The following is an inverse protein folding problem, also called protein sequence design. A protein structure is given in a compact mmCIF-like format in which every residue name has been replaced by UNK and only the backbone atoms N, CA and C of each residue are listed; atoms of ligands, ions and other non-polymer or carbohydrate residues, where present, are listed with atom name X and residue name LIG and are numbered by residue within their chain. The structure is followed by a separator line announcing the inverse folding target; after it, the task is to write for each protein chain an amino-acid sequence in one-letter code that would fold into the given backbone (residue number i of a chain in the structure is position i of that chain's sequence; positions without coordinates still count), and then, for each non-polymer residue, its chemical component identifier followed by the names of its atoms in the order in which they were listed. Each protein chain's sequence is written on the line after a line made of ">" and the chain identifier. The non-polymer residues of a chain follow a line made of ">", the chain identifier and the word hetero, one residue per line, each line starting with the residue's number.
data_IF_133367879517
#
_entry.id   IF_133367879517
#
_cell.length_a   1.000
_cell.length_b   1.000
_cell.length_c   1.000
_cell.angle_alpha   90.00
_cell.angle_beta   90.00
_cell.angle_gamma   90.00
#
_symmetry.space_group_name_H-M   'P 1'
#
loop_
_entity.id
_entity.type
_entity.pdbx_description
1 polymer ?
#
# COMPACT_ATOMS: atom_id res chain seq x y z
N UNK A 1 -2.89 24.01 17.78
CA UNK A 1 -2.45 24.34 16.58
C UNK A 1 -0.84 23.75 15.72
N UNK A 2 -0.25 23.41 16.74
CA UNK A 2 0.73 22.58 16.64
C UNK A 2 0.63 21.40 16.27
N UNK A 3 -0.77 20.03 16.40
CA UNK A 3 -1.14 19.23 15.50
C UNK A 3 -1.41 19.43 14.04
N UNK A 4 -2.08 20.23 13.70
CA UNK A 4 -2.38 20.56 12.25
C UNK A 4 -1.30 20.90 11.36
N UNK A 5 -0.06 21.58 12.17
CA UNK A 5 0.81 21.93 11.35
C UNK A 5 1.49 21.01 11.08
N UNK A 6 1.60 19.95 11.77
CA UNK A 6 2.37 18.63 11.66
C UNK A 6 2.05 17.92 10.45
N UNK A 7 0.54 17.33 10.24
CA UNK A 7 -0.24 17.11 9.07
C UNK A 7 -0.19 17.59 8.02
N UNK A 8 0.35 18.99 8.13
CA UNK A 8 0.52 19.66 7.04
C UNK A 8 1.66 19.79 6.21
N UNK A 9 2.38 19.78 6.91
CA UNK A 9 3.97 19.63 6.95
C UNK A 9 4.65 18.14 6.28
N UNK A 10 3.84 17.30 6.83
CA UNK A 10 3.94 15.95 5.93
C UNK A 10 3.10 15.57 4.66
N UNK A 11 2.08 16.26 4.56
CA UNK A 11 1.48 16.58 3.54
C UNK A 11 2.24 16.99 2.11
N UNK A 12 2.73 18.04 2.39
CA UNK A 12 3.52 18.79 1.97
C UNK A 12 4.93 18.44 1.44
N UNK A 13 5.54 17.94 2.28
CA UNK A 13 6.73 16.89 2.14
C UNK A 13 6.27 15.59 0.90
N UNK A 14 5.50 15.22 1.49
CA UNK A 14 4.73 13.96 0.47
C UNK A 14 4.33 14.23 -0.36
N UNK A 15 3.46 15.79 -0.75
CA UNK A 15 3.52 15.88 -2.22
C UNK A 15 4.73 16.92 -2.92
N UNK A 16 6.08 17.40 -2.14
CA UNK A 16 7.54 17.72 -2.95
C UNK A 16 7.73 16.06 -3.42
N UNK A 17 7.52 15.38 -3.06
CA UNK A 17 8.16 13.72 -3.14
C UNK A 17 7.08 13.72 -4.66
N UNK A 18 6.11 13.57 -4.23
CA UNK A 18 5.31 12.97 -5.58
C UNK A 18 5.42 13.94 -7.27
N UNK A 19 6.05 15.24 -7.23
CA UNK A 19 6.23 16.07 -7.89
C UNK A 19 7.85 16.05 -8.56
N UNK A 20 8.58 15.46 -8.17
CA UNK A 20 9.84 14.86 -8.40
C UNK A 20 9.79 13.89 -8.33
N UNK A 21 9.48 13.73 -9.93
CA UNK A 21 10.30 11.95 -10.67
C UNK A 21 11.45 11.54 -10.44
N UNK A 22 11.49 10.38 -10.99
CA UNK A 22 13.01 9.48 -10.76
C UNK A 22 13.08 9.10 -12.27
N UNK A 23 14.33 9.94 -12.73
CA UNK A 23 14.61 9.25 -13.96
C UNK A 23 15.49 8.10 -13.54
N UNK A 24 15.64 6.67 -14.54
CA UNK A 24 16.94 5.97 -14.36
C UNK A 24 18.15 6.38 -15.58
N UNK A 25 17.51 7.20 -16.43
CA UNK A 25 18.82 7.34 -17.23
C UNK A 25 20.30 7.69 -16.93
N UNK A 26 20.90 6.67 -17.78
CA UNK A 26 22.20 6.75 -17.11
C UNK A 26 22.76 6.61 -15.91
N UNK A 27 21.79 5.70 -15.51
CA UNK A 27 22.06 4.89 -13.46
C UNK A 27 23.43 4.23 -13.70
N UNK A 28 24.06 3.87 -14.70
CA UNK A 28 25.27 3.39 -14.83
C UNK A 28 26.74 4.13 -14.61
N UNK A 29 26.22 5.50 -14.66
CA UNK A 29 27.26 6.39 -13.88
C UNK A 29 27.48 6.47 -13.34
N UNK A 30 28.31 6.72 -11.97
CA UNK A 30 28.60 6.50 -10.77
C UNK A 30 28.07 7.76 -10.42
N UNK A 31 27.91 9.67 -10.87
CA UNK A 31 27.31 10.27 -10.39
C UNK A 31 25.83 10.36 -10.14
N UNK A 32 25.28 9.93 -11.23
CA UNK A 32 23.86 10.12 -11.18
C UNK A 32 23.31 8.71 -10.15
N UNK A 33 23.82 7.74 -9.92
CA UNK A 33 23.67 6.99 -9.33
C UNK A 33 23.68 7.22 -7.88
N UNK A 34 25.22 7.78 -7.10
CA UNK A 34 25.32 8.70 -5.94
C UNK A 34 24.39 9.44 -5.64
N UNK A 35 24.15 10.21 -6.72
CA UNK A 35 22.46 11.20 -6.52
C UNK A 35 21.35 10.93 -6.23
N UNK A 36 21.20 10.03 -6.91
CA UNK A 36 20.01 9.16 -6.91
C UNK A 36 19.94 8.68 -5.20
N UNK A 37 20.87 7.89 -5.09
CA UNK A 37 20.86 6.89 -3.16
C UNK A 37 21.12 8.21 -2.80
N UNK A 38 21.69 9.49 -2.64
CA UNK A 38 21.48 10.56 -1.99
C UNK A 38 20.31 10.92 -1.86
N UNK A 39 19.91 11.31 -2.50
CA UNK A 39 18.43 12.31 -2.33
C UNK A 39 17.45 10.82 -1.65
N UNK A 40 17.33 9.88 -2.37
CA UNK A 40 16.50 8.80 -1.51
C UNK A 40 16.69 8.21 -0.29
N UNK A 41 18.14 8.37 0.59
CA UNK A 41 18.20 8.22 1.75
C UNK A 41 17.91 9.56 2.44
N UNK A 42 18.56 11.15 1.94
CA UNK A 42 17.63 11.95 2.31
C UNK A 42 16.09 11.94 2.91
N UNK A 43 15.47 11.63 1.91
CA UNK A 43 14.37 11.66 1.69
C UNK A 43 13.59 10.64 2.70
N UNK A 44 14.01 9.64 3.30
CA UNK A 44 14.34 8.32 4.03
C UNK A 44 14.51 8.56 5.65
N UNK A 45 15.59 9.51 6.00
CA UNK A 45 15.72 10.51 6.99
C UNK A 45 14.86 11.20 7.37
N UNK A 46 14.73 12.19 6.45
CA UNK A 46 12.84 12.69 6.93
C UNK A 46 11.88 12.42 7.12
N UNK A 47 11.71 11.16 6.62
CA UNK A 47 10.49 10.88 6.49
C UNK A 47 10.43 9.94 7.94
N UNK A 48 11.29 9.05 8.37
CA UNK A 48 11.58 8.40 9.63
C UNK A 48 11.86 9.41 10.97
N UNK A 49 12.15 11.00 10.38
CA UNK A 49 12.22 12.29 11.74
C UNK A 49 10.53 12.50 12.07
N UNK A 50 9.55 12.60 10.52
CA UNK A 50 8.27 12.77 10.77
C UNK A 50 7.59 11.34 11.59
N UNK A 51 7.75 10.82 11.20
CA UNK A 51 6.98 9.34 11.73
C UNK A 51 7.23 9.49 12.95
N UNK A 52 8.75 9.75 13.87
CA UNK A 52 8.70 9.74 15.28
C UNK A 52 8.26 11.09 15.93
N UNK A 53 8.34 12.14 15.19
CA UNK A 53 7.40 13.30 15.68
C UNK A 53 5.90 12.80 15.35
N UNK A 54 5.13 12.23 14.90
CA UNK A 54 4.08 11.66 14.68
C UNK A 54 3.68 11.05 15.57
N UNK A 55 4.60 9.52 16.29
CA UNK A 55 4.39 9.14 17.08
C UNK A 55 4.63 9.89 18.66
N UNK A 56 5.46 10.06 18.86
CA UNK A 56 5.52 11.16 20.18
C UNK A 56 4.05 11.61 20.07
N UNK A 57 3.44 12.34 19.44
CA UNK A 57 1.87 13.15 19.06
C UNK A 57 0.97 12.24 19.26
N UNK A 58 1.35 10.77 19.50
CA UNK A 58 0.13 9.83 19.97
C UNK A 58 -1.07 9.54 18.53
N UNK A 59 -0.41 10.11 17.11
CA UNK A 59 -0.77 9.94 15.88
C UNK A 59 -1.26 8.36 16.19
N UNK A 60 -0.64 7.38 16.65
CA UNK A 60 -1.29 5.82 16.45
C UNK A 60 -2.18 5.68 17.28
N UNK A 61 -3.12 6.20 18.23
CA UNK A 61 -3.97 6.09 18.73
C UNK A 61 -4.87 7.46 18.29
N UNK A 62 -4.65 8.04 17.54
CA UNK A 62 -5.96 9.11 17.01
C UNK A 62 -7.28 9.10 17.60
N UNK A 63 -7.94 7.67 18.26
CA UNK A 63 -9.23 8.47 18.19
C UNK A 63 -9.50 8.12 19.92
N UNK A 64 -8.95 8.51 20.98
CA UNK A 64 -8.44 7.94 21.94
C UNK A 64 -9.33 9.77 23.09
N UNK A 65 -9.60 10.43 22.61
CA UNK A 65 -10.19 11.32 22.85
C UNK A 65 -11.15 11.53 22.64
N UNK A 66 -12.22 10.57 21.66
CA UNK A 66 -13.52 10.21 21.53
C UNK A 66 -14.24 9.48 22.93
N UNK A 67 -13.47 8.52 23.52
CA UNK A 67 -13.51 7.54 24.46
C UNK A 67 -13.73 8.17 25.63
N UNK A 68 -13.06 9.71 25.71
CA UNK A 68 -13.44 10.19 27.11
C UNK A 68 -14.86 10.94 27.27
N UNK A 69 -15.34 10.90 26.11
CA UNK A 69 -16.80 11.54 25.85
C UNK A 69 -17.80 10.65 25.49
N UNK A 70 -17.42 9.26 25.94
CA UNK A 70 -18.33 8.15 25.46
C UNK A 70 -18.86 8.22 27.05
N UNK A 71 -20.86 8.07 26.43
CA UNK A 71 -21.70 7.48 27.44
C UNK A 71 -21.82 8.62 28.82
N UNK A 72 -21.91 9.65 28.93
CA UNK A 72 -23.42 9.79 29.62
C UNK A 72 -24.31 9.71 29.55
N UNK A 73 -25.27 8.93 29.94
CA UNK A 73 -26.92 8.73 29.72
C UNK A 73 -27.25 9.58 28.90
N UNK A 74 -27.87 9.07 27.97
CA UNK A 74 -29.19 9.64 27.45
C UNK A 74 -29.87 10.72 27.74
N UNK A 75 -30.53 11.06 29.03
CA UNK A 75 -31.36 11.35 29.81
C UNK A 75 -31.40 12.72 30.39
N UNK A 76 -29.72 12.98 30.45
CA UNK A 76 -29.09 15.01 30.48
C UNK A 76 -28.67 15.80 29.26
N UNK A 77 -29.64 15.33 28.02
CA UNK A 77 -28.81 16.11 26.99
C UNK A 77 -29.92 16.77 26.44
N UNK A 78 -29.55 18.13 26.40
CA UNK A 78 -31.01 19.37 25.68
C UNK A 78 -30.58 18.62 23.85
N UNK A 79 -31.55 19.25 23.38
CA UNK A 79 -31.91 18.55 22.10
C UNK A 79 -30.51 19.68 21.45
N UNK A 80 -30.20 20.98 21.60
CA UNK A 80 -29.36 21.71 21.10
C UNK A 80 -27.82 21.06 21.20
N UNK A 81 -27.80 20.59 22.83
CA UNK A 81 -26.44 20.00 22.91
C UNK A 81 -26.41 18.97 22.31
N UNK A 82 -27.08 17.74 21.83
CA UNK A 82 -27.13 16.73 21.09
C UNK A 82 -26.85 17.45 19.67
N UNK A 83 -27.24 18.41 19.09
CA UNK A 83 -26.68 18.56 17.49
C UNK A 83 -25.11 19.07 17.76
N UNK A 84 -25.08 19.81 18.50
CA UNK A 84 -23.62 20.65 19.22
C UNK A 84 -22.40 19.33 18.86
N UNK A 85 -22.99 18.46 20.60
CA UNK A 85 -22.09 17.02 20.24
C UNK A 85 -21.88 16.68 19.13
N UNK A 86 -23.24 16.33 18.30
CA UNK A 86 -22.44 15.14 17.13
C UNK A 86 -21.83 16.15 15.85
N UNK A 87 -22.01 17.41 15.88
CA UNK A 87 -20.85 18.55 15.04
C UNK A 87 -19.86 18.12 15.28
N UNK A 88 -19.56 18.18 16.49
CA UNK A 88 -18.10 18.24 17.24
C UNK A 88 -17.24 16.76 17.33
N UNK A 89 -18.40 15.42 17.82
CA UNK A 89 -17.72 14.01 17.46
C UNK A 89 -17.23 14.21 15.65
N UNK A 90 -18.17 14.67 14.75
CA UNK A 90 -17.83 14.56 13.42
C UNK A 90 -16.46 15.56 13.28
N UNK A 91 -16.10 16.24 13.90
CA UNK A 91 -14.68 17.37 13.36
C UNK A 91 -13.94 16.59 14.15
N UNK A 92 -13.90 15.93 15.12
CA UNK A 92 -12.86 15.13 16.02
C UNK A 92 -12.46 13.91 14.89
N UNK A 93 -13.46 13.23 14.51
CA UNK A 93 -13.54 11.64 13.98
C UNK A 93 -12.49 12.65 12.71
N UNK A 94 -12.93 13.31 11.73
CA UNK A 94 -12.55 14.00 10.87
C UNK A 94 -10.76 14.13 10.79
N UNK A 95 -10.75 14.63 11.86
CA UNK A 95 -8.95 15.39 12.47
C UNK A 95 -8.79 13.94 12.89
N UNK A 96 -9.36 13.33 13.41
CA UNK A 96 -8.24 11.85 13.62
C UNK A 96 -8.26 10.49 12.36
N UNK A 97 -8.94 11.12 12.38
CA UNK A 97 -8.84 10.12 9.93
C UNK A 97 -7.74 10.78 9.61
N UNK A 98 -7.78 12.05 9.56
CA UNK A 98 -6.55 12.87 8.88
C UNK A 98 -5.18 12.58 9.36
N UNK A 99 -5.04 12.52 10.58
CA UNK A 99 -3.99 11.90 11.72
C UNK A 99 -3.68 10.47 10.97
N UNK A 100 -4.44 9.65 10.79
CA UNK A 100 -4.33 8.01 10.21
C UNK A 100 -4.02 8.31 9.03
N UNK A 101 -4.70 8.88 8.30
CA UNK A 101 -4.19 8.58 6.63
C UNK A 101 -2.73 9.08 6.91
N UNK A 102 -2.57 10.67 7.28
CA UNK A 102 -1.25 11.17 7.17
C UNK A 102 0.04 9.81 7.50
N UNK A 103 -0.22 9.38 8.84
CA UNK A 103 0.74 8.61 9.16
C UNK A 103 0.88 6.98 8.21
N UNK A 104 -0.08 6.60 7.54
CA UNK A 104 -0.31 5.32 6.83
C UNK A 104 0.39 5.77 5.57
N UNK A 105 0.04 6.87 5.39
CA UNK A 105 0.88 7.20 3.71
C UNK A 105 2.48 7.59 4.23
N UNK A 106 2.90 7.91 5.53
CA UNK A 106 4.36 8.07 6.03
C UNK A 106 5.21 7.24 5.83
N UNK A 107 4.25 5.99 6.33
CA UNK A 107 4.83 4.31 7.17
C UNK A 107 4.94 4.38 5.14
N UNK A 108 3.72 4.19 4.48
CA UNK A 108 4.01 3.32 3.03
C UNK A 108 5.20 4.00 2.39
N UNK A 109 5.50 5.28 2.65
CA UNK A 109 6.42 6.34 2.16
C UNK A 109 7.90 5.68 1.94
N UNK A 110 8.18 5.48 3.58
CA UNK A 110 9.13 4.93 4.36
C UNK A 110 9.47 3.23 3.48
N UNK A 111 8.47 2.51 3.71
CA UNK A 111 9.03 1.18 3.08
C UNK A 111 9.29 1.48 1.87
N UNK A 112 8.89 1.84 0.46
CA UNK A 112 8.87 2.01 -0.43
C UNK A 112 10.67 2.75 -0.93
N UNK A 113 11.10 3.75 0.18
CA UNK A 113 12.38 3.96 -0.20
C UNK A 113 12.97 3.06 0.21
N UNK A 114 13.03 2.33 1.36
CA UNK A 114 13.92 1.34 1.63
C UNK A 114 13.90 0.56 0.53
N UNK A 115 12.67 -0.13 -0.25
CA UNK A 115 13.00 -1.07 -1.37
C UNK A 115 13.75 -0.55 -2.53
N UNK A 116 13.65 0.31 -2.65
CA UNK A 116 14.39 1.27 -3.82
C UNK A 116 15.79 1.43 -3.60
N UNK A 117 16.22 1.75 -2.20
CA UNK A 117 17.47 1.87 -1.27
C UNK A 117 18.15 0.17 -2.07
N UNK A 118 17.16 -0.74 -1.14
CA UNK A 118 18.06 -1.73 -1.00
C UNK A 118 18.31 -2.17 -2.50
N UNK A 119 17.49 -1.94 -3.84
CA UNK A 119 17.77 -2.48 -5.03
C UNK A 119 19.03 -1.89 -5.67
N UNK A 120 19.46 -0.58 -5.43
CA UNK A 120 20.31 0.35 -5.46
C UNK A 120 21.92 -0.35 -4.56
N UNK A 121 21.49 -0.48 -3.21
CA UNK A 121 22.60 -1.07 -2.49
C UNK A 121 23.20 -2.51 -3.57
N UNK A 122 22.09 -3.35 -3.70
CA UNK A 122 22.46 -4.55 -4.51
C UNK A 122 23.28 -4.29 -6.09
N UNK A 123 22.40 -3.10 -6.56
CA UNK A 123 23.06 -2.97 -8.29
C UNK A 123 24.89 -2.78 -7.81
N UNK A 124 24.82 -1.76 -7.74
CA UNK A 124 26.47 -1.43 -7.51
C UNK A 124 27.40 -1.19 -6.21
N UNK A 125 28.48 -1.17 -6.30
CA UNK A 125 28.97 -1.52 -5.37
C UNK A 125 30.45 -0.36 -5.89
N UNK A 126 31.57 0.04 -4.94
CA UNK A 126 32.70 1.42 -4.55
C UNK A 126 33.76 -0.19 -4.46
N UNK A 127 34.79 0.35 -5.28
CA UNK A 127 36.14 -0.41 -5.20
C UNK A 127 37.23 0.14 -5.12
N UNK A 128 37.54 0.17 -3.53
CA UNK A 128 39.01 0.91 -3.30
C UNK A 128 40.02 0.59 -4.62
N UNK A 129 40.91 1.52 -5.39
CA UNK A 129 41.33 0.76 -5.87
C UNK A 129 43.03 1.00 -5.41
N UNK A 130 43.10 0.97 -4.54
CA UNK A 130 44.48 1.03 -3.96
C UNK A 130 44.25 0.01 -2.74
N UNK A 131 42.96 -0.51 -2.05
CA UNK A 131 42.72 -1.65 -0.70
C UNK A 131 42.24 -2.66 -1.34
N UNK A 132 41.80 -2.37 -2.55
CA UNK A 132 40.29 -3.35 -3.22
C UNK A 132 39.21 -3.76 -2.20
N UNK A 133 39.15 -2.91 -1.23
CA UNK A 133 38.13 -3.06 -0.61
C UNK A 133 36.76 -2.59 -1.21
N UNK A 134 35.85 -3.47 -0.68
CA UNK A 134 34.61 -2.86 -0.96
C UNK A 134 33.80 -2.56 -0.14
N UNK A 135 32.98 -1.97 -0.34
CA UNK A 135 31.94 -0.52 0.14
C UNK A 135 31.08 -0.21 -0.54
N UNK A 136 29.39 -0.79 0.11
CA UNK A 136 28.23 -0.11 -0.18
C UNK A 136 28.78 1.94 -0.53
N UNK A 137 27.02 1.84 -1.03
CA UNK A 137 27.16 3.43 -0.98
C UNK A 137 26.78 3.93 0.81
N UNK A 138 25.96 3.18 1.16
CA UNK A 138 25.60 3.38 2.80
C UNK A 138 26.87 3.67 3.66
N UNK A 139 27.67 2.65 3.52
CA UNK A 139 29.41 2.83 4.22
C UNK A 139 30.05 4.32 3.97
N UNK A 140 30.03 4.28 2.05
CA UNK A 140 31.04 5.42 1.80
C UNK A 140 30.40 6.57 2.21
N UNK A 141 29.14 6.75 2.50
CA UNK A 141 28.60 7.62 2.66
C UNK A 141 28.96 8.52 4.48
N UNK A 142 29.19 6.97 5.04
CA UNK A 142 29.10 7.28 6.66
C UNK A 142 30.68 7.35 7.06
N UNK A 143 31.37 7.21 6.05
CA UNK A 143 33.08 7.46 6.33
C UNK A 143 33.35 8.82 5.63
N UNK A 144 32.72 9.30 5.47
CA UNK A 144 32.62 10.83 4.54
C UNK A 144 33.71 10.64 3.14
N UNK A 145 33.39 9.67 1.94
CA UNK A 145 33.73 9.68 0.64
C UNK A 145 35.31 9.31 1.28
N UNK A 146 36.26 8.67 1.89
CA UNK A 146 37.30 8.02 1.84
C UNK A 146 37.25 6.52 2.81
N UNK A 147 38.54 6.00 2.14
CA UNK A 147 38.89 4.44 2.26
C UNK A 147 39.18 5.15 3.42
N UNK A 148 39.23 3.51 4.04
CA UNK A 148 40.18 3.16 5.17
C UNK A 148 41.39 3.36 5.10
N UNK A 149 41.87 3.17 4.20
CA UNK A 149 43.18 3.53 3.58
C UNK A 149 43.89 4.97 2.98
N UNK A 150 43.01 6.05 3.38
CA UNK A 150 42.71 7.37 3.35
C UNK A 150 43.12 7.97 1.65
N UNK A 151 43.17 6.58 0.47
CA UNK A 151 42.57 7.13 -0.70
C UNK A 151 41.00 7.50 -1.10
N UNK A 152 41.13 8.24 -2.00
CA UNK A 152 39.57 8.73 -2.25
C UNK A 152 39.32 8.45 -4.00
N UNK A 153 40.19 7.03 -4.33
CA UNK A 153 40.17 6.84 -5.67
C UNK A 153 39.23 5.76 -5.66
N UNK A 154 37.98 5.72 -6.16
CA UNK A 154 37.08 4.70 -6.17
C UNK A 154 36.58 4.13 -7.77
N UNK A 155 36.55 2.69 -7.86
CA UNK A 155 36.05 2.41 -9.37
C UNK A 155 34.79 1.80 -8.78
N UNK A 156 33.91 2.44 -9.55
CA UNK A 156 32.52 1.79 -9.56
C UNK A 156 32.18 0.41 -10.24
N UNK A 157 31.31 0.08 -9.42
CA UNK A 157 30.99 -1.56 -10.27
C UNK A 157 29.57 -2.10 -9.98
N UNK A 158 29.05 -2.59 -11.48
CA UNK A 158 28.00 -2.86 -10.90
C UNK A 158 27.77 -4.62 -10.87
N UNK A 159 27.05 -5.11 -9.84
CA UNK A 159 27.52 -6.60 -9.66
C UNK A 159 26.54 -7.35 -10.73
N UNK A 160 26.39 -7.47 -11.09
CA UNK A 160 25.62 -8.17 -12.69
C UNK A 160 24.63 -9.55 -12.28
N UNK A 161 25.51 -10.18 -10.94
CA UNK A 161 25.23 -11.53 -10.69
C UNK A 161 24.27 -10.97 -9.18
N UNK A 162 23.55 -10.14 -8.85
CA UNK A 162 23.45 -9.66 -8.09
C UNK A 162 21.43 -9.68 -8.24
N UNK A 163 20.44 -9.85 -7.12
CA UNK A 163 19.37 -10.08 -7.43
C UNK A 163 18.60 -8.55 -7.48
N UNK A 164 18.69 -7.72 -8.46
CA UNK A 164 18.18 -6.41 -7.91
C UNK A 164 17.13 -6.36 -9.24
N UNK A 165 16.53 -5.23 -9.25
CA UNK A 165 15.58 -4.34 -10.20
C UNK A 165 15.16 -2.99 -10.04
N UNK A 166 16.44 -2.37 -10.91
CA UNK A 166 16.29 -0.55 -10.93
C UNK A 166 14.87 -0.27 -11.49
N UNK A 167 14.53 -0.91 -12.75
CA UNK A 167 13.62 -0.51 -13.21
C UNK A 167 11.92 -0.54 -12.92
N UNK A 168 11.83 -0.70 -11.30
CA UNK A 168 10.99 -1.10 -10.53
C UNK A 168 10.78 0.28 -9.89
N UNK A 169 12.02 1.19 -9.09
CA UNK A 169 12.22 2.12 -8.60
C UNK A 169 11.03 3.26 -8.92
N UNK A 170 10.84 3.26 -10.19
CA UNK A 170 10.28 4.90 -10.98
C UNK A 170 8.54 4.74 -10.22
N UNK A 171 8.25 3.44 -10.11
CA UNK A 171 6.66 2.95 -9.67
C UNK A 171 6.65 2.43 -8.36
N UNK A 172 7.49 3.03 -7.72
CA UNK A 172 7.42 2.53 -6.13
C UNK A 172 6.78 4.13 -5.67
N UNK A 173 5.62 3.73 -5.02
CA UNK A 173 4.66 5.11 -3.99
C UNK A 173 5.61 5.53 -3.19
N UNK A 174 6.62 6.00 -3.46
CA UNK A 174 7.54 6.96 -2.85
C UNK A 174 6.70 8.01 -1.97
N UNK A 175 5.75 8.44 -2.60
CA UNK A 175 5.17 9.86 -1.76
C UNK A 175 3.90 9.06 -0.63
N UNK A 176 3.90 8.09 -0.55
CA UNK A 176 3.14 7.08 -0.11
C UNK A 176 0.95 7.12 -0.77
N UNK A 177 1.66 7.37 -1.85
CA UNK A 177 0.26 7.72 -3.17
C UNK A 177 -0.21 6.38 -3.41
N UNK A 178 -0.11 5.14 -2.62
CA UNK A 178 -0.29 3.79 -3.25
C UNK A 178 -1.88 3.30 -3.49
N UNK A 179 -2.96 4.29 -2.92
CA UNK A 179 -4.30 3.90 -3.01
C UNK A 179 -4.57 4.82 -4.73
N UNK A 180 -3.77 5.92 -4.65
CA UNK A 180 -3.65 6.91 -5.86
C UNK A 180 -3.19 5.71 -6.86
N UNK A 181 -1.81 5.44 -7.29
CA UNK A 181 -1.75 4.03 -8.36
C UNK A 181 -2.22 2.91 -8.52
N UNK A 182 -2.98 3.00 -7.36
CA UNK A 182 -3.79 1.30 -7.52
C UNK A 182 -4.77 1.87 -7.73
N UNK A 183 -5.18 2.70 -8.20
CA UNK A 183 -6.66 3.62 -8.87
C UNK A 183 -6.11 3.35 -10.33
N UNK A 184 -5.39 4.23 -10.38
CA UNK A 184 -4.51 4.29 -12.10
C UNK A 184 -4.61 2.80 -13.17
N UNK A 185 -4.42 1.58 -12.15
CA UNK A 185 -4.08 0.65 -12.83
C UNK A 185 -5.51 0.40 -13.82
N UNK A 186 -4.52 -0.44 -14.63
CA UNK A 186 -5.63 -0.79 -15.92
C UNK A 186 -6.81 -2.07 -15.54
N UNK A 187 -7.93 -2.37 -16.05
CA UNK A 187 -8.64 -3.78 -15.57
C UNK A 187 -8.02 -4.70 -15.13
N UNK A 188 -7.38 -5.17 -16.55
CA UNK A 188 -6.32 -6.46 -16.01
C UNK A 188 -4.59 -6.10 -15.17
N UNK A 189 -4.82 -5.03 -14.83
CA UNK A 189 -3.47 -4.15 -13.76
C UNK A 189 -4.56 -4.74 -12.05
N UNK A 190 -5.45 -4.52 -12.27
CA UNK A 190 -5.93 -4.42 -11.35
C UNK A 190 -6.22 -6.34 -10.75
N UNK A 191 -5.99 -6.98 -11.91
CA UNK A 191 -6.49 -8.30 -11.51
C UNK A 191 -5.16 -8.78 -11.10
N UNK A 192 -4.03 -8.67 -11.88
CA UNK A 192 -2.62 -9.21 -11.69
C UNK A 192 -2.09 -8.74 -10.08
N UNK A 193 -2.81 -7.17 -10.29
CA UNK A 193 -2.18 -6.59 -8.95
C UNK A 193 -2.54 -7.67 -7.37
N UNK A 194 -3.86 -8.37 -7.36
CA UNK A 194 -4.75 -8.88 -6.80
C UNK A 194 -3.66 -10.70 -6.77
N UNK A 195 -3.25 -10.84 -7.77
CA UNK A 195 -2.29 -12.45 -8.19
C UNK A 195 -1.25 -11.69 -7.47
N UNK A 196 -0.21 -11.35 -7.54
CA UNK A 196 0.81 -10.69 -7.00
C UNK A 196 1.10 -10.39 -5.41
N UNK A 197 -0.01 -9.97 -4.85
CA UNK A 197 -0.48 -9.68 -3.95
C UNK A 197 -0.63 -11.23 -2.98
N UNK A 198 -1.32 -11.78 -3.67
CA UNK A 198 -1.45 -13.33 -2.97
C UNK A 198 -0.64 -14.17 -3.10
N UNK A 199 0.16 -14.20 -4.33
CA UNK A 199 1.55 -14.58 -4.24
C UNK A 199 2.73 -14.24 -2.99
N UNK A 200 2.70 -12.85 -2.45
CA UNK A 200 3.43 -12.25 -1.82
C UNK A 200 3.32 -12.70 -0.56
N UNK A 201 1.97 -12.39 0.00
CA UNK A 201 1.35 -13.28 1.01
C UNK A 201 1.52 -14.44 1.59
N UNK A 202 2.17 -15.35 0.89
CA UNK A 202 2.18 -16.89 1.24
C UNK A 202 1.32 -17.61 2.59
N UNK A 203 0.18 -17.76 1.63
CA UNK A 203 -1.12 -18.27 2.65
C UNK A 203 -0.79 -19.44 2.92
N UNK A 204 -1.10 -19.19 4.28
CA UNK A 204 -1.07 -20.05 5.57
C UNK A 204 -0.59 -21.65 5.76
N UNK A 205 0.89 -21.67 5.76
CA UNK A 205 1.47 -22.65 5.75
C UNK A 205 2.31 -23.35 7.30
N UNK A 206 1.99 -22.20 8.10
CA UNK A 206 2.87 -22.40 8.98
C UNK A 206 1.89 -22.81 10.38
N UNK A 207 2.85 -23.08 11.45
CA UNK A 207 2.47 -23.96 12.28
C UNK A 207 1.41 -22.78 13.31
N UNK A 208 0.33 -24.12 13.68
CA UNK A 208 -0.44 -22.63 14.74
C UNK A 208 0.09 -22.53 15.70
N UNK A 209 0.38 -20.81 16.25
CA UNK A 209 0.99 -20.27 17.24
C UNK A 209 0.13 -20.37 18.82
N UNK A 210 -1.28 -19.72 18.32
CA UNK A 210 -2.16 -19.99 19.22
C UNK A 210 -3.50 -19.95 18.84
N UNK A 211 -4.31 -20.43 20.19
CA UNK A 211 -5.69 -20.60 20.05
C UNK A 211 -6.44 -19.88 20.31
N UNK A 212 -7.73 -18.86 19.79
CA UNK A 212 -8.57 -17.64 20.78
C UNK A 212 -9.41 -18.25 20.23
N UNK A 213 -10.05 -18.29 21.82
CA UNK A 213 -11.48 -19.04 22.18
C UNK A 213 -12.79 -17.61 22.44
N UNK A 214 -13.67 -17.82 22.00
CA UNK A 214 -14.62 -16.98 22.49
C UNK A 214 -15.61 -17.69 23.60
N UNK A 215 -15.19 -18.25 25.15
CA UNK A 215 -16.04 -18.98 25.21
C UNK A 215 -17.72 -18.22 26.64
N UNK A 216 -18.59 -19.39 26.49
CA UNK A 216 -19.95 -18.66 27.94
C UNK A 216 -19.79 -19.95 28.57
N UNK A 217 -19.56 -19.30 29.71
CA UNK A 217 -19.81 -20.19 31.40
C UNK A 217 -20.71 -19.79 31.97
N UNK A 218 -21.27 -20.37 32.94
CA UNK A 218 -21.90 -20.18 33.97
C UNK A 218 -21.37 -19.62 35.72
N UNK A 219 -21.10 -18.60 35.82
CA UNK A 219 -20.22 -18.63 37.04
C UNK A 219 -20.65 -18.97 37.90
N UNK A 220 -20.27 -18.97 39.42
CA UNK A 220 -20.62 -20.00 40.63
C UNK A 220 -21.88 -19.04 41.00
N UNK A 221 -22.79 -18.25 40.75
CA UNK A 221 -23.72 -17.37 41.23
C UNK A 221 -24.90 -18.02 39.54
N UNK A 222 -24.54 -18.40 38.98
CA UNK A 222 -25.34 -19.10 37.59
C UNK A 222 -25.63 -18.02 36.86
N UNK A 223 -24.85 -17.23 36.58
CA UNK A 223 -24.79 -15.98 35.34
C UNK A 223 -24.09 -16.38 34.61
N UNK A 224 -24.58 -16.35 33.23
CA UNK A 224 -23.48 -16.43 31.86
C UNK A 224 -22.84 -15.86 31.80
N UNK A 225 -21.38 -15.41 32.39
CA UNK A 225 -20.47 -14.72 31.32
C UNK A 225 -19.75 -15.37 29.96
N UNK A 226 -19.29 -14.56 29.06
CA UNK A 226 -18.76 -14.20 28.20
C UNK A 226 -17.29 -14.13 28.39
N UNK A 227 -16.29 -14.65 28.09
CA UNK A 227 -14.42 -14.44 28.09
C UNK A 227 -14.07 -14.85 26.56
N UNK A 228 -13.02 -13.99 26.65
CA UNK A 228 -12.16 -14.04 25.37
C UNK A 228 -10.73 -15.08 26.27
N UNK A 229 -10.46 -16.60 25.70
CA UNK A 229 -9.59 -17.45 26.23
C UNK A 229 -8.15 -17.17 24.95
N UNK A 230 -7.25 -17.43 25.38
CA UNK A 230 -6.23 -17.63 24.33
C UNK A 230 -5.27 -18.65 25.25
N UNK A 231 -5.32 -19.97 24.07
CA UNK A 231 -4.38 -21.00 24.19
C UNK A 231 -3.78 -21.27 23.52
N UNK A 232 -2.21 -21.92 24.03
CA UNK A 232 -0.60 -21.78 23.26
C UNK A 232 -1.32 -23.16 22.21
N UNK A 233 -0.24 -23.00 21.06
CA UNK A 233 0.14 -24.10 20.37
C UNK A 233 0.21 -25.53 21.26
N UNK A 234 0.37 -26.19 21.68
CA UNK A 234 0.23 -27.24 22.64
C UNK A 234 -0.94 -27.85 22.92
N UNK A 235 -2.08 -27.09 23.19
CA UNK A 235 -3.13 -27.48 23.36
C UNK A 235 -4.28 -27.68 21.61
N UNK A 236 -3.62 -27.34 20.43
CA UNK A 236 -4.13 -27.78 19.58
C UNK A 236 -5.36 -29.07 19.14
N UNK A 237 -4.79 -30.01 19.95
CA UNK A 237 -5.70 -31.29 19.72
C UNK A 237 -6.68 -31.12 20.84
N UNK A 238 -6.61 -30.66 21.52
CA UNK A 238 -7.17 -30.96 23.31
C UNK A 238 -7.65 -29.44 23.69
N UNK A 239 -8.07 -28.58 22.83
CA UNK A 239 -8.28 -27.16 23.31
C UNK A 239 -9.51 -27.20 23.75
N UNK A 240 -10.94 -28.22 23.55
CA UNK A 240 -11.95 -28.57 24.14
C UNK A 240 -11.80 -28.20 25.68
N UNK A 241 -10.71 -30.16 26.08
CA UNK A 241 -11.03 -30.70 27.34
C UNK A 241 -10.24 -29.56 28.12
N UNK A 242 -8.92 -28.49 27.58
CA UNK A 242 -8.27 -27.81 28.46
C UNK A 242 -9.18 -26.49 28.85
N UNK A 243 -10.71 -26.14 28.32
CA UNK A 243 -11.30 -25.48 28.16
C UNK A 243 -12.22 -25.43 29.25
N UNK A 244 -12.92 -26.87 29.38
CA UNK A 244 -13.53 -27.41 30.09
C UNK A 244 -13.05 -27.53 31.69
N UNK A 245 -11.49 -27.62 31.58
CA UNK A 245 -10.62 -27.89 32.70
C UNK A 245 -10.60 -26.68 33.93
N UNK A 246 -11.16 -25.51 33.09
CA UNK A 246 -10.75 -24.58 33.67
C UNK A 246 -11.95 -23.63 33.93
N UNK A 247 -12.82 -24.21 33.20
CA UNK A 247 -14.17 -23.40 33.37
C UNK A 247 -15.24 -24.25 33.88
N UNK A 248 -15.06 -25.16 33.75
CA UNK A 248 -16.56 -26.67 34.04
C UNK A 248 -16.84 -27.05 32.86
N UNK A 249 -17.57 -28.13 33.04
CA UNK A 249 -18.15 -29.15 32.38
C UNK A 249 -19.20 -28.35 31.09
N UNK A 250 -20.11 -27.19 31.74
CA UNK A 250 -21.22 -26.47 30.71
C UNK A 250 -20.79 -25.20 30.02
N UNK A 251 -19.51 -25.03 29.46
CA UNK A 251 -18.96 -24.55 29.10
C UNK A 251 -19.21 -24.42 27.28
N UNK A 252 -19.37 -23.52 26.76
CA UNK A 252 -19.82 -23.25 25.48
C UNK A 252 -19.15 -22.68 24.23
N UNK A 253 -18.33 -23.03 23.55
CA UNK A 253 -17.01 -22.23 22.71
C UNK A 253 -18.07 -21.80 21.27
N UNK A 254 -18.21 -20.39 21.72
CA UNK A 254 -18.97 -19.62 20.68
C UNK A 254 -18.09 -18.79 19.12
N UNK A 255 -16.56 -18.87 19.31
CA UNK A 255 -15.77 -18.82 18.09
C UNK A 255 -14.61 -19.21 18.50
N UNK A 256 -13.87 -20.05 17.54
CA UNK A 256 -12.53 -20.48 17.48
C UNK A 256 -11.89 -19.95 16.06
N UNK A 257 -10.85 -19.42 16.78
CA UNK A 257 -9.72 -19.05 15.91
C UNK A 257 -8.55 -19.35 16.30
N UNK A 258 -7.83 -20.33 14.60
CA UNK A 258 -6.36 -20.46 15.15
C UNK A 258 -5.26 -19.46 14.70
N UNK A 259 -4.78 -19.18 15.42
CA UNK A 259 -3.70 -18.20 14.71
C UNK A 259 -2.15 -18.63 14.77
N UNK A 260 -1.99 -19.32 13.23
CA UNK A 260 -0.69 -19.18 12.62
C UNK A 260 0.27 -18.48 12.72
N UNK A 261 1.50 -19.33 12.42
CA UNK A 261 2.59 -18.62 12.46
C UNK A 261 2.61 -18.16 11.01
N UNK A 262 2.83 -17.01 10.17
CA UNK A 262 3.02 -16.68 8.90
C UNK A 262 3.97 -17.22 8.36
N UNK A 263 4.37 -18.32 7.42
CA UNK A 263 5.65 -18.01 6.73
C UNK A 263 5.74 -17.32 5.72
N UNK A 264 6.50 -16.24 6.20
CA UNK A 264 5.84 -14.87 5.22
C UNK A 264 7.56 -14.40 5.07
N UNK A 265 8.24 -14.41 3.98
CA UNK A 265 9.46 -13.73 3.82
C UNK A 265 9.05 -12.06 3.99
N UNK A 266 8.03 -11.85 3.38
CA UNK A 266 7.48 -10.57 3.39
C UNK A 266 6.02 -10.48 4.09
N UNK A 267 5.63 -10.00 5.57
CA UNK A 267 4.88 -10.31 6.14
C UNK A 267 4.46 -8.78 5.89
N UNK A 268 4.73 -7.53 5.82
CA UNK A 268 4.66 -5.97 6.34
C UNK A 268 3.63 -5.66 4.95
N UNK A 269 2.64 -5.11 5.40
CA UNK A 269 1.36 -4.81 4.11
C UNK A 269 1.55 -3.60 3.17
N UNK A 270 2.84 -2.76 3.93
CA UNK A 270 2.87 -1.76 2.52
C UNK A 270 3.95 -2.00 1.80
N UNK A 271 5.06 -3.01 2.53
CA UNK A 271 6.09 -3.80 1.10
C UNK A 271 5.33 -4.43 0.48
N UNK A 272 4.27 -5.10 0.78
CA UNK A 272 3.69 -5.98 0.05
C UNK A 272 3.26 -5.76 -1.34
N UNK A 273 2.22 -4.30 -0.73
CA UNK A 273 1.71 -3.03 -1.77
C UNK A 273 2.05 -2.34 -2.76
N UNK A 274 3.72 -2.02 -1.99
CA UNK A 274 4.60 -0.94 -3.12
C UNK A 274 5.04 -2.29 -3.98
N UNK A 275 5.68 -3.42 -3.49
CA UNK A 275 6.28 -4.46 -4.43
C UNK A 275 5.36 -4.24 -5.79
N UNK A 276 4.00 -4.72 -5.68
CA UNK A 276 2.88 -5.36 -6.11
C UNK A 276 2.37 -4.20 -6.98
N UNK A 277 2.08 -2.75 -7.10
CA UNK A 277 1.86 -1.77 -7.70
C UNK A 277 3.05 -1.91 -8.50
N UNK A 278 4.38 -1.80 -8.03
CA UNK A 278 5.54 -0.88 -9.10
C UNK A 278 5.57 -2.48 -9.75
N UNK A 279 5.91 -3.86 -9.60
CA UNK A 279 5.76 -4.53 -10.78
C UNK A 279 4.28 -4.80 -12.04
N UNK A 280 3.53 -4.39 -11.27
CA UNK A 280 2.34 -4.27 -11.96
C UNK A 280 2.17 -3.09 -12.77
N UNK A 281 2.79 -1.85 -12.53
CA UNK A 281 2.80 -0.75 -13.42
C UNK A 281 4.27 -0.66 -14.26
N UNK A 282 4.89 -1.02 -13.97
CA UNK A 282 6.31 -1.60 -14.87
C UNK A 282 5.85 -2.94 -16.33
N UNK A 283 5.13 -4.01 -15.77
CA UNK A 283 4.44 -4.71 -16.57
C UNK A 283 3.51 -4.17 -17.77
N UNK A 284 2.95 -2.93 -17.05
CA UNK A 284 1.75 -2.16 -18.09
C UNK A 284 2.38 -1.70 -18.75
N UNK A 285 3.63 -1.11 -18.63
CA UNK A 285 4.43 0.02 -19.44
C UNK A 285 5.22 -0.65 -20.18
N UNK A 286 5.79 -2.23 -20.31
CA UNK A 286 6.38 -2.83 -20.70
C UNK A 286 5.35 -3.00 -21.93
N UNK A 287 4.11 -3.79 -21.31
CA UNK A 287 2.83 -4.14 -22.31
C UNK A 287 2.44 -2.66 -23.55
N UNK A 288 2.60 -1.94 -22.98
CA UNK A 288 2.02 -0.63 -23.75
C UNK A 288 3.12 -0.21 -25.06
N UNK A 289 4.36 -0.51 -24.52
CA UNK A 289 5.28 -0.12 -25.33
C UNK A 289 5.74 -1.43 -26.69
N UNK A 290 4.88 -2.43 -26.46
CA UNK A 290 4.75 -3.49 -27.42
C UNK A 290 3.70 -3.92 -27.96
N UNK A 291 2.59 -3.24 -27.70
CA UNK A 291 1.56 -3.67 -27.83
C UNK A 291 1.36 -3.22 -29.51
N UNK A 292 1.74 -1.83 -29.71
CA UNK A 292 1.43 -1.13 -31.27
C UNK A 292 2.28 -2.64 -32.21
N UNK A 293 3.64 -2.57 -31.72
CA UNK A 293 4.39 -3.16 -32.83
C UNK A 293 3.69 -4.82 -33.09
N UNK A 294 2.97 -5.62 -31.78
CA UNK A 294 2.20 -6.55 -31.56
C UNK A 294 1.19 -6.44 -32.76
N UNK A 295 0.36 -5.81 -32.81
CA UNK A 295 -0.84 -5.29 -33.43
C UNK A 295 -0.52 -4.87 -35.04
N UNK A 296 0.22 -4.04 -35.40
CA UNK A 296 0.50 -3.72 -36.62
C UNK A 296 1.21 -5.18 -37.42
N UNK A 297 2.09 -6.41 -36.72
CA UNK A 297 2.11 -8.00 -37.84
C UNK A 297 0.97 -8.53 -37.52
N UNK A 298 0.26 -8.27 -36.76
CA UNK A 298 -1.25 -9.22 -36.58
C UNK A 298 -2.11 -8.97 -37.54
N UNK A 299 -2.62 -7.35 -37.53
CA UNK A 299 -4.34 -6.87 -38.00
C UNK A 299 -3.60 -6.43 -39.17
N UNK A 300 -4.21 -5.82 -39.69
CA UNK A 300 -4.45 -5.32 -41.42
C UNK A 300 -4.40 -3.92 -40.94
N UNK A 301 -5.64 -3.92 -40.50
CA UNK A 301 -6.20 -2.54 -40.33
C UNK A 301 -6.16 -2.22 -38.64
N UNK A 302 -5.25 -2.33 -37.45
CA UNK A 302 -4.87 -2.33 -36.57
C UNK A 302 -5.41 -0.36 -36.03
N UNK A 303 -5.31 0.22 -37.06
CA UNK A 303 -6.08 1.76 -37.04
C UNK A 303 -7.73 1.55 -36.18
N UNK A 304 -8.28 0.20 -36.80
CA UNK A 304 -10.12 0.33 -36.44
C UNK A 304 -9.97 0.24 -34.76
N UNK A 305 -8.87 -0.54 -34.41
CA UNK A 305 -8.33 -0.98 -32.95
C UNK A 305 -9.31 -0.05 -31.85
N UNK A 306 -8.16 1.00 -32.47
CA UNK A 306 -7.75 2.51 -31.79
C UNK A 306 -8.93 2.91 -31.82
N UNK A 307 -9.58 3.49 -33.02
CA UNK A 307 -11.24 4.06 -32.99
C UNK A 307 -11.94 2.85 -32.33
N UNK A 308 -12.05 1.90 -32.27
CA UNK A 308 -12.73 1.03 -31.51
C UNK A 308 -12.77 1.32 -29.51
N UNK A 309 -11.62 1.38 -29.66
CA UNK A 309 -11.35 1.27 -28.13
C UNK A 309 -11.77 3.19 -27.18
N UNK A 310 -11.08 4.06 -28.57
CA UNK A 310 -11.58 5.07 -28.10
C UNK A 310 -12.90 5.34 -27.87
N UNK A 311 -13.65 5.22 -28.96
CA UNK A 311 -14.87 5.05 -29.39
C UNK A 311 -15.87 4.35 -27.52
N UNK A 312 -15.54 3.71 -27.76
CA UNK A 312 -15.80 2.94 -26.66
C UNK A 312 -15.21 3.46 -25.13
N UNK A 313 -14.24 4.23 -24.56
CA UNK A 313 -13.94 5.10 -23.60
C UNK A 313 -14.58 6.36 -23.92
N UNK A 314 -15.17 6.89 -25.02
CA UNK A 314 -15.85 7.94 -24.62
C UNK A 314 -16.92 7.86 -23.79
N UNK A 315 -18.21 7.02 -24.43
CA UNK A 315 -19.06 7.43 -24.01
C UNK A 315 -19.28 6.18 -22.68
N UNK A 316 -18.02 5.42 -22.38
CA UNK A 316 -18.34 4.39 -21.12
C UNK A 316 -18.00 5.70 -19.88
N UNK A 317 -17.48 6.68 -20.30
CA UNK A 317 -17.19 7.44 -19.35
C UNK A 317 -18.33 8.89 -18.77
N UNK A 318 -18.74 9.11 -19.87
CA UNK A 318 -20.29 9.82 -20.06
C UNK A 318 -21.42 9.80 -19.36
N UNK A 319 -21.59 10.89 -18.78
CA UNK A 319 -22.78 10.81 -17.72
C UNK A 319 -23.96 12.17 -18.63
N UNK A 320 -25.02 11.51 -19.22
CA UNK A 320 -25.58 12.31 -20.23
C UNK A 320 -26.58 13.41 -18.90
N UNK A 321 -26.33 14.46 -19.12
CA UNK A 321 -27.14 15.48 -18.17
C UNK A 321 -28.21 15.38 -18.66
N UNK A 322 -29.29 14.78 -18.93
CA UNK A 322 -30.52 14.39 -18.95
C UNK A 322 -31.10 13.26 -18.57
N UNK A 323 -30.31 12.61 -17.66
CA UNK A 323 -30.34 11.29 -17.28
C UNK A 323 -29.73 11.40 -15.65
N UNK A 324 -30.71 10.97 -14.64
CA UNK A 324 -30.65 10.71 -13.09
C UNK A 324 -29.21 10.43 -13.10
N UNK A 325 -28.57 11.18 -12.09
CA UNK A 325 -27.13 10.40 -11.55
C UNK A 325 -26.95 9.18 -10.57
N UNK A 326 -28.39 8.85 -10.50
CA UNK A 326 -28.27 7.67 -9.68
C UNK A 326 -28.64 6.84 -10.64
N UNK A 327 -29.37 6.90 -11.88
CA UNK A 327 -29.91 5.32 -12.76
C UNK A 327 -29.27 5.26 -13.63
N UNK A 328 -28.19 4.09 -12.63
CA UNK A 328 -27.15 3.75 -13.41
C UNK A 328 -28.03 2.71 -14.58
N UNK A 329 -29.01 2.04 -14.61
CA UNK A 329 -29.50 1.29 -15.48
C UNK A 329 -30.19 2.25 -16.69
N UNK A 330 -30.69 3.13 -16.61
CA UNK A 330 -30.98 4.50 -18.14
C UNK A 330 -29.41 4.96 -18.35
N UNK A 331 -28.73 5.14 -17.81
CA UNK A 331 -27.18 5.40 -17.82
C UNK A 331 -26.70 4.29 -18.99
N UNK A 332 -26.64 3.15 -18.13
CA UNK A 332 -25.98 1.88 -18.94
C UNK A 332 -26.67 1.25 -20.39
N UNK A 333 -27.95 1.67 -20.52
CA UNK A 333 -28.40 1.90 -21.70
C UNK A 333 -28.22 2.82 -22.76
N UNK A 334 -27.94 3.72 -22.41
CA UNK A 334 -27.63 5.14 -23.31
C UNK A 334 -26.50 4.84 -23.64
N UNK A 335 -25.37 4.17 -22.75
CA UNK A 335 -24.00 4.19 -23.08
C UNK A 335 -23.97 3.10 -24.24
N UNK A 336 -24.35 2.32 -24.06
CA UNK A 336 -24.48 1.25 -25.15
C UNK A 336 -25.35 1.61 -26.69
N UNK A 337 -26.60 2.11 -26.37
CA UNK A 337 -27.03 2.81 -27.69
C UNK A 337 -26.13 3.21 -28.50
N UNK A 338 -25.73 4.18 -27.58
CA UNK A 338 -24.33 5.36 -28.70
C UNK A 338 -22.93 4.74 -29.12
N UNK A 339 -22.65 3.77 -28.15
CA UNK A 339 -21.51 2.77 -28.93
C UNK A 339 -21.78 2.03 -29.96
N UNK A 340 -23.07 1.57 -29.74
CA UNK A 340 -23.55 0.34 -30.90
C UNK A 340 -24.07 1.72 -32.31
N UNK A 341 -24.56 2.94 -32.06
CA UNK A 341 -24.79 3.77 -33.24
C UNK A 341 -23.84 4.03 -33.94
N UNK A 342 -22.40 4.71 -33.28
CA UNK A 342 -21.19 4.77 -34.12
C UNK A 342 -20.13 3.99 -34.33
N UNK A 343 -20.35 2.38 -34.23
CA UNK A 343 -19.77 1.53 -34.72
C UNK A 343 -20.74 1.17 -35.96
N UNK A 344 -21.96 1.12 -35.68
CA UNK A 344 -22.96 0.91 -36.70
C UNK A 344 -22.33 2.29 -38.10
N UNK A 345 -22.26 3.58 -38.15
CA UNK A 345 -21.62 4.39 -38.85
C UNK A 345 -20.75 4.22 -39.38
N UNK A 346 -19.14 3.80 -38.74
CA UNK A 346 -18.12 3.23 -38.96
C UNK A 346 -17.65 1.70 -39.84
N UNK A 347 -19.04 1.34 -40.20
CA UNK A 347 -19.11 0.21 -40.35
C UNK A 347 -18.23 -1.01 -39.33
N UNK A 348 -18.43 -1.03 -38.50
CA UNK A 348 -17.69 -2.11 -37.72
C UNK A 348 -18.57 -2.62 -37.03
N UNK A 349 -19.82 -2.88 -37.14
CA UNK A 349 -20.57 -3.93 -37.14
C UNK A 349 -21.00 -4.68 -38.34
N UNK A 350 -21.34 -5.93 -38.48
CA UNK A 350 -22.19 -6.35 -39.86
C UNK A 350 -23.45 -5.72 -39.53
N UNK A 351 -24.29 -4.94 -40.58
CA UNK A 351 -25.75 -5.00 -40.70
C UNK A 351 -26.45 -6.54 -40.92
N UNK A 352 -26.48 -7.48 -39.82
CA UNK A 352 -27.02 -8.66 -39.70
C UNK A 352 -27.83 -8.92 -38.62
#
# INVERSE_FOLDING_TARGET
>A
MEESALVAKAEKYLKEISNDSISLDNIEEFENFKRLYYKLDDRLNSLQELKESMDAQGYTTPFTSLNKYGTKAIAEVSLEEMSENSRHNQMFRMKANAKKNVLDRVKSAIDAHKIAIGHLEQCGYLKCDSCYKKYSLSEFRLKGEKCSCGHENFSFKINKDATYRLEIIPYLPLSGNYLVLMSELSGYGRNSFKKVLNILKQERKGLVKTISLVIRFRDENGRWIRKNVTLDSEYISNYEEEVRNRYGKDVRIEVLRFHRTKPAIIDDKYVRNALAISYVKYSEDIISSIKDSILKRKLSDFKRINKYDAIRYKYENEIPGFIEEYDIGEIEAWRQSKITEEFEKLHFIDKF
#
